data_IF_491003750946
#
_entry.id   IF_491003750946
#
_cell.length_a   1.000
_cell.length_b   1.000
_cell.length_c   1.000
_cell.angle_alpha   90.00
_cell.angle_beta   90.00
_cell.angle_gamma   90.00
#
_symmetry.space_group_name_H-M   'P 1'
#
loop_
_entity.id
_entity.type
_entity.pdbx_description
1 polymer ?
#
# COMPACT_ATOMS: atom_id res chain seq x y z
N UNK A 1 -11.58 0.53 -15.33
CA UNK A 1 -9.70 0.55 -15.16
C UNK A 1 -9.60 1.72 -16.58
N UNK A 2 -10.94 1.85 -17.61
CA UNK A 2 -10.69 3.02 -18.61
C UNK A 2 -10.86 4.46 -17.37
N UNK A 3 -11.63 4.62 -16.88
CA UNK A 3 -11.97 5.37 -16.11
C UNK A 3 -10.42 6.70 -15.08
N UNK A 4 -10.06 5.79 -14.57
CA UNK A 4 -8.09 6.03 -13.79
C UNK A 4 -7.31 6.20 -14.47
N UNK A 5 -7.41 6.06 -15.77
CA UNK A 5 -6.69 6.40 -17.09
C UNK A 5 -6.47 7.71 -17.20
N UNK A 6 -8.10 8.56 -17.31
CA UNK A 6 -8.78 9.53 -17.69
C UNK A 6 -8.37 10.31 -16.87
N UNK A 7 -8.35 10.08 -15.34
CA UNK A 7 -8.00 11.32 -14.38
C UNK A 7 -6.40 11.30 -14.07
N UNK A 8 -5.25 10.40 -14.84
CA UNK A 8 -4.52 10.42 -14.44
C UNK A 8 -3.40 11.78 -15.80
N UNK A 9 -4.45 11.57 -16.81
CA UNK A 9 -4.61 12.44 -18.18
C UNK A 9 -4.58 13.73 -17.73
N UNK A 10 -6.06 14.00 -16.98
CA UNK A 10 -6.17 15.43 -16.45
C UNK A 10 -5.16 16.13 -15.63
N UNK A 11 -4.74 15.48 -14.85
CA UNK A 11 -4.17 16.12 -14.06
C UNK A 11 -2.32 16.06 -14.37
N UNK A 12 -1.88 15.46 -15.34
CA UNK A 12 -0.60 15.59 -15.98
C UNK A 12 -0.97 16.64 -16.85
N UNK A 13 -2.03 16.88 -17.57
CA UNK A 13 -2.24 17.96 -18.74
C UNK A 13 -2.52 19.15 -17.63
N UNK A 14 -2.83 19.04 -16.62
CA UNK A 14 -2.42 20.33 -15.86
C UNK A 14 -1.12 20.76 -15.39
N UNK A 15 0.04 20.26 -15.59
CA UNK A 15 1.17 20.48 -15.64
C UNK A 15 1.40 19.77 -13.58
N UNK A 16 1.06 18.97 -13.44
CA UNK A 16 1.58 18.24 -12.08
C UNK A 16 2.14 17.47 -12.57
N UNK A 17 3.32 17.21 -11.14
CA UNK A 17 4.53 16.72 -10.98
C UNK A 17 4.80 16.45 -9.68
N UNK A 18 5.45 14.85 -9.67
CA UNK A 18 5.44 14.56 -7.88
C UNK A 18 4.57 14.30 -6.96
N UNK A 19 4.69 14.86 -5.72
CA UNK A 19 3.59 14.29 -5.24
C UNK A 19 2.22 15.66 -5.54
N UNK A 20 2.42 16.67 -5.72
CA UNK A 20 1.20 17.29 -6.27
C UNK A 20 0.06 17.05 -7.33
N UNK A 21 1.22 15.74 -8.30
CA UNK A 21 0.20 14.95 -8.59
C UNK A 21 -0.59 13.63 -8.13
N UNK A 22 0.01 13.02 -7.32
CA UNK A 22 0.26 12.01 -6.26
C UNK A 22 -1.28 12.23 -5.41
N UNK A 23 -1.32 13.89 -5.12
CA UNK A 23 -2.72 13.67 -4.08
C UNK A 23 -3.73 14.45 -5.08
N UNK A 24 -3.77 15.31 -6.41
CA UNK A 24 -4.70 15.79 -7.32
C UNK A 24 -5.01 14.52 -8.00
N UNK A 25 -4.39 13.36 -8.24
CA UNK A 25 -5.22 11.79 -8.40
C UNK A 25 -5.57 11.34 -7.02
N UNK A 26 -5.45 11.32 -6.21
CA UNK A 26 -6.18 10.53 -4.94
C UNK A 26 -7.50 11.72 -4.53
N UNK A 27 -7.83 13.02 -4.56
CA UNK A 27 -8.03 13.83 -3.83
C UNK A 27 -9.55 13.60 -5.27
N UNK A 28 -9.32 13.50 -6.83
CA UNK A 28 -10.19 13.38 -7.75
C UNK A 28 -10.82 11.69 -7.09
N UNK A 29 -9.60 10.37 -6.99
CA UNK A 29 -10.93 9.38 -6.74
C UNK A 29 -11.45 9.18 -5.69
N UNK A 30 -11.41 9.88 -4.33
CA UNK A 30 -12.01 10.27 -3.33
C UNK A 30 -13.46 10.58 -3.71
N UNK A 31 -13.19 11.64 -4.61
CA UNK A 31 -14.78 12.41 -4.71
C UNK A 31 -15.49 11.78 -5.22
N UNK A 32 -14.68 10.86 -6.72
CA UNK A 32 -15.48 9.47 -7.29
C UNK A 32 -16.49 8.44 -6.64
N UNK A 33 -15.53 8.12 -5.68
CA UNK A 33 -16.07 6.89 -4.60
C UNK A 33 -17.13 7.23 -3.77
N UNK A 34 -17.60 8.78 -3.81
CA UNK A 34 -18.82 9.35 -3.03
C UNK A 34 -17.85 10.17 -1.82
N UNK A 35 -16.79 10.50 -1.87
CA UNK A 35 -15.88 11.17 -0.68
C UNK A 35 -15.31 10.13 0.38
N UNK A 36 -15.27 8.79 -0.03
CA UNK A 36 -14.35 8.29 0.93
C UNK A 36 -13.22 8.09 0.55
N UNK A 37 -12.24 7.66 1.82
CA UNK A 37 -10.88 7.81 2.01
C UNK A 37 -10.07 7.04 1.37
N UNK A 38 -9.32 7.24 0.43
CA UNK A 38 -9.01 5.73 -1.03
C UNK A 38 -7.53 5.18 -0.05
N UNK A 39 -7.73 4.51 -0.06
CA UNK A 39 -6.70 3.34 0.97
C UNK A 39 -5.48 3.22 0.00
N UNK A 40 -3.88 4.12 0.47
CA UNK A 40 -2.96 4.37 0.23
C UNK A 40 -1.60 3.01 0.19
N UNK A 41 -1.03 2.04 -0.06
CA UNK A 41 -0.70 1.04 0.79
C UNK A 41 0.90 0.88 0.25
N UNK A 42 1.15 1.72 0.39
CA UNK A 42 3.01 1.79 0.86
C UNK A 42 3.90 2.51 1.64
N UNK A 43 3.21 3.01 3.10
CA UNK A 43 3.21 3.48 4.07
C UNK A 43 2.90 2.36 5.36
N UNK A 44 1.71 1.44 4.71
CA UNK A 44 1.20 0.37 5.69
C UNK A 44 1.91 -1.02 5.10
N UNK A 45 2.01 -1.14 4.41
CA UNK A 45 3.01 -2.09 3.44
C UNK A 45 4.60 -2.57 4.51
N UNK A 46 4.77 -0.69 4.83
CA UNK A 46 6.33 -0.78 5.49
C UNK A 46 6.12 -1.13 7.14
N UNK A 47 4.71 -0.68 7.75
CA UNK A 47 4.99 -0.96 8.84
C UNK A 47 3.93 -2.41 8.97
N UNK A 48 3.29 -3.28 8.65
CA UNK A 48 3.38 -4.31 8.06
C UNK A 48 4.64 -5.52 7.77
N UNK A 49 5.22 -4.95 7.25
CA UNK A 49 6.74 -5.26 6.89
C UNK A 49 7.67 -5.28 8.08
N UNK A 50 7.27 -4.48 8.60
CA UNK A 50 8.01 -4.33 10.10
C UNK A 50 7.50 -4.87 11.62
N UNK A 51 6.02 -5.06 11.50
CA UNK A 51 5.34 -5.99 12.55
C UNK A 51 5.79 -6.97 12.17
N UNK A 52 5.98 -8.10 11.04
CA UNK A 52 6.34 -9.12 10.10
C UNK A 52 7.53 -9.61 10.87
N UNK A 53 8.47 -8.49 10.82
CA UNK A 53 9.91 -8.83 11.05
C UNK A 53 10.12 -8.81 12.56
N UNK A 54 9.66 -8.06 13.46
CA UNK A 54 9.48 -7.95 15.01
C UNK A 54 9.06 -9.38 15.48
N UNK A 55 7.60 -9.47 14.71
CA UNK A 55 7.46 -11.53 15.33
C UNK A 55 8.29 -12.42 15.10
N UNK A 56 9.09 -12.06 13.96
CA UNK A 56 9.81 -13.22 13.76
C UNK A 56 11.31 -13.18 14.50
N UNK A 57 11.53 -11.53 14.98
CA UNK A 57 12.70 -11.34 15.93
C UNK A 57 12.53 -12.03 16.87
N UNK A 58 10.97 -12.37 17.63
CA UNK A 58 10.43 -12.61 18.75
C UNK A 58 10.71 -14.47 18.42
N UNK A 59 10.78 -14.69 17.64
CA UNK A 59 10.92 -15.99 17.31
C UNK A 59 9.64 -16.56 16.76
N UNK A 60 8.89 -16.14 16.39
CA UNK A 60 7.56 -17.00 16.39
C UNK A 60 7.76 -17.55 14.75
N UNK A 61 6.69 -18.54 14.82
CA UNK A 61 7.14 -19.64 13.56
C UNK A 61 6.11 -18.89 12.57
N UNK A 62 6.86 -19.26 11.53
CA UNK A 62 6.35 -18.32 9.58
C UNK A 62 5.06 -18.51 9.53
N UNK A 63 4.31 -19.69 10.15
CA UNK A 63 2.66 -20.32 9.57
C UNK A 63 2.10 -19.49 10.79
N UNK A 64 2.65 -19.06 12.23
CA UNK A 64 1.94 -18.14 13.31
C UNK A 64 1.72 -16.77 12.62
N UNK A 65 3.04 -16.25 12.13
CA UNK A 65 3.17 -15.04 11.29
C UNK A 65 2.22 -14.71 10.57
N UNK A 66 1.73 -15.61 9.42
CA UNK A 66 1.29 -15.64 7.87
C UNK A 66 -0.67 -15.09 8.94
N UNK A 67 -0.85 -15.97 9.81
CA UNK A 67 -2.35 -16.11 10.12
C UNK A 67 -2.72 -14.55 10.67
N UNK A 68 -1.51 -14.20 11.95
CA UNK A 68 -1.66 -13.64 12.54
C UNK A 68 -1.79 -11.70 11.55
N UNK A 69 -1.14 -12.05 10.33
CA UNK A 69 -0.88 -10.84 9.24
C UNK A 69 -1.85 -10.89 8.07
N UNK A 70 -2.80 -11.70 7.80
CA UNK A 70 -3.22 -12.30 6.81
C UNK A 70 -2.95 -12.82 5.81
N UNK A 71 -1.35 -13.15 5.47
CA UNK A 71 -0.71 -13.32 4.34
C UNK A 71 -0.30 -13.98 4.46
N UNK A 72 0.49 -14.59 2.84
CA UNK A 72 1.08 -16.18 2.70
C UNK A 72 2.32 -16.45 3.17
N UNK A 73 2.74 -17.76 4.16
CA UNK A 73 3.74 -17.75 4.56
C UNK A 73 5.02 -17.87 3.41
N UNK A 74 5.32 -17.84 2.02
CA UNK A 74 6.20 -16.74 1.79
C UNK A 74 6.25 -15.54 1.82
N UNK A 75 5.38 -14.77 1.93
CA UNK A 75 5.76 -12.84 2.06
C UNK A 75 5.97 -12.95 3.68
N UNK A 76 5.71 -14.02 4.63
CA UNK A 76 6.59 -13.59 5.77
C UNK A 76 8.08 -14.01 5.39
N UNK A 77 8.56 -15.10 4.85
CA UNK A 77 9.77 -16.03 4.30
C UNK A 77 11.20 -14.42 3.87
N UNK A 78 10.21 -14.11 2.55
CA UNK A 78 11.05 -12.88 2.07
C UNK A 78 10.47 -11.40 3.11
N UNK A 79 10.21 -11.47 3.88
CA UNK A 79 10.02 -10.03 4.58
C UNK A 79 10.88 -10.46 6.02
N UNK A 80 10.61 -11.50 6.29
CA UNK A 80 11.81 -11.90 7.46
C UNK A 80 12.92 -12.08 7.18
N UNK A 81 13.14 -13.13 6.03
CA UNK A 81 14.97 -12.99 5.70
C UNK A 81 15.63 -12.02 5.43
N UNK A 82 15.06 -10.96 5.29
CA UNK A 82 15.41 -9.59 4.83
C UNK A 82 16.16 -8.67 6.67
N UNK A 83 16.71 -9.57 7.02
CA UNK A 83 17.26 -9.16 8.34
C UNK A 83 19.30 -9.53 8.33
#
# INVERSE_FOLDING_TARGET
>A
LEDVRGEIAIAIDAGLQGQALADAIVARLCWRIGGQTLYWPRTDNQRRASAIRADAAAGLAPNEIAKRHGVTRRTVEIIGESI
#
